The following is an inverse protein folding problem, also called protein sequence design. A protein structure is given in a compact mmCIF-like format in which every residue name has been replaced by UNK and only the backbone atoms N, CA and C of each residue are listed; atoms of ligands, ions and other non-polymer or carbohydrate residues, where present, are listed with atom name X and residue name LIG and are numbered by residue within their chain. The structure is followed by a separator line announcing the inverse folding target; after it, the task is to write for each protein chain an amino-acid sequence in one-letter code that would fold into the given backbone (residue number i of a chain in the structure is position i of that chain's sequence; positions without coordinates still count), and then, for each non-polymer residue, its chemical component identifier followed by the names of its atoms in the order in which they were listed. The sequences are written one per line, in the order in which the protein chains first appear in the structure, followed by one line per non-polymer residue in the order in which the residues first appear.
data_IF_706367720014
#
_entry.id   IF_706367720014
#
_cell.length_a   1.000
_cell.length_b   1.000
_cell.length_c   1.000
_cell.angle_alpha   90.00
_cell.angle_beta   90.00
_cell.angle_gamma   90.00
#
_symmetry.space_group_name_H-M   'P 1'
#
loop_
_entity.id
_entity.type
_entity.pdbx_description
1 polymer ?
#
# COMPACT_ATOMS: atom_id res chain seq x y z
N UNK A 1 13.13 3.35 -10.41
CA UNK A 1 12.93 3.81 -10.72
C UNK A 1 12.41 5.48 -10.10
N UNK A 2 11.52 5.37 -9.20
CA UNK A 2 10.78 6.17 -7.84
C UNK A 2 11.48 5.81 -6.73
N UNK A 3 12.14 6.97 -5.79
CA UNK A 3 13.04 7.07 -4.72
C UNK A 3 11.80 6.97 -3.69
N UNK A 4 11.09 7.78 -4.03
CA UNK A 4 9.79 7.87 -2.48
C UNK A 4 9.31 6.65 -2.04
N UNK A 5 8.89 6.21 -3.22
CA UNK A 5 7.96 5.30 -3.12
C UNK A 5 8.54 3.78 -2.34
N UNK A 6 10.23 4.04 -1.90
CA UNK A 6 10.44 2.97 -1.09
C UNK A 6 11.46 3.51 0.08
N UNK A 7 11.12 4.59 0.38
CA UNK A 7 11.93 5.31 1.52
C UNK A 7 10.76 4.84 2.29
N UNK A 8 11.54 4.46 3.78
CA UNK A 8 10.42 4.76 5.00
C UNK A 8 11.53 5.76 6.21
N UNK A 9 10.97 5.66 7.17
CA UNK A 9 10.64 7.21 8.04
C UNK A 9 11.32 6.39 9.53
N UNK A 10 12.43 7.05 9.91
CA UNK A 10 12.71 6.58 11.23
C UNK A 10 12.92 7.66 12.40
N UNK A 11 12.74 7.69 13.13
CA UNK A 11 13.11 8.64 14.31
C UNK A 11 14.70 8.15 14.68
N UNK A 12 15.64 9.42 15.31
CA UNK A 12 16.88 9.31 15.42
C UNK A 12 16.86 10.24 16.51
N UNK A 13 16.73 10.04 17.78
CA UNK A 13 16.89 11.40 18.72
C UNK A 13 15.23 12.12 18.58
N UNK A 14 15.63 13.49 17.95
CA UNK A 14 14.48 14.50 18.18
C UNK A 14 14.54 14.53 16.77
N UNK A 15 15.64 14.33 15.76
CA UNK A 15 15.00 14.25 14.47
C UNK A 15 14.09 13.38 13.60
N UNK A 16 13.36 13.21 12.52
CA UNK A 16 12.69 12.33 11.69
C UNK A 16 14.10 11.85 10.46
N UNK A 17 14.27 11.01 10.00
CA UNK A 17 15.53 10.65 9.04
C UNK A 17 14.71 9.62 8.09
N UNK A 18 15.00 9.90 6.65
CA UNK A 18 14.38 9.46 5.77
C UNK A 18 15.92 8.05 5.28
N UNK A 19 14.87 6.77 5.28
CA UNK A 19 15.85 5.53 4.92
C UNK A 19 15.20 5.49 3.23
N UNK A 20 16.18 5.45 2.13
CA UNK A 20 16.04 5.20 0.85
C UNK A 20 16.64 3.59 0.70
N UNK A 21 15.89 2.72 0.44
CA UNK A 21 15.40 1.68 0.38
C UNK A 21 16.16 0.90 -0.87
N UNK A 22 17.03 0.37 -2.15
CA UNK A 22 17.75 -0.27 -2.60
C UNK A 22 16.37 -0.93 -3.42
N UNK A 23 16.29 -0.41 -4.61
CA UNK A 23 15.09 -1.11 -5.82
C UNK A 23 14.50 -2.34 -5.58
N UNK A 24 13.58 -2.68 -5.11
CA UNK A 24 12.80 -3.98 -4.95
C UNK A 24 11.43 -4.00 -5.49
N UNK A 25 10.97 -5.86 -6.24
CA UNK A 25 9.79 -5.74 -6.65
C UNK A 25 8.62 -4.82 -5.59
N UNK A 26 7.74 -4.42 -6.39
CA UNK A 26 6.65 -4.15 -5.77
C UNK A 26 5.44 -5.39 -5.83
N UNK A 27 5.41 -5.49 -3.92
CA UNK A 27 3.54 -6.85 -4.29
C UNK A 27 2.57 -6.38 -4.56
N UNK A 28 2.22 -6.93 -5.80
CA UNK A 28 0.74 -6.96 -6.06
C UNK A 28 -0.09 -8.03 -5.14
N UNK A 29 -1.14 -7.38 -4.22
CA UNK A 29 -2.21 -8.65 -4.02
C UNK A 29 -3.52 -8.63 -4.71
N UNK A 30 -3.21 -10.23 -4.93
CA UNK A 30 -4.42 -10.54 -6.10
C UNK A 30 -5.67 -10.87 -5.73
N UNK A 31 -6.86 -10.41 -4.97
CA UNK A 31 -7.96 -11.58 -4.60
C UNK A 31 -9.43 -11.40 -5.02
N UNK A 32 -9.72 -12.10 -5.07
CA UNK A 32 -11.70 -12.05 -5.22
C UNK A 32 -12.26 -11.06 -3.91
N UNK A 33 -13.44 -10.47 -4.80
CA UNK A 33 -14.21 -9.91 -3.65
C UNK A 33 -14.73 -10.97 -2.99
N UNK A 34 -14.71 -11.06 -1.48
CA UNK A 34 -15.54 -11.67 -0.96
C UNK A 34 -17.07 -11.70 -1.17
N UNK A 35 -17.99 -13.20 -1.03
CA UNK A 35 -19.40 -13.04 -1.18
C UNK A 35 -20.19 -12.15 -0.32
N UNK A 36 -21.03 -11.48 -0.75
CA UNK A 36 -21.79 -10.76 -0.46
C UNK A 36 -21.24 -9.25 0.49
N UNK A 37 -19.76 -9.16 0.05
CA UNK A 37 -19.18 -7.81 0.63
C UNK A 37 -18.82 -6.64 -0.13
N UNK A 38 -19.84 -5.80 -0.19
CA UNK A 38 -19.20 -4.45 -1.21
C UNK A 38 -18.18 -4.19 -1.40
N UNK A 39 -17.67 -3.83 -2.73
CA UNK A 39 -16.50 -3.15 -2.73
C UNK A 39 -15.92 -2.09 -2.08
N UNK A 40 -16.86 -1.22 -1.94
CA UNK A 40 -17.15 0.03 -1.17
C UNK A 40 -15.84 -0.31 0.75
N UNK A 41 -16.97 -1.58 0.75
CA UNK A 41 -16.10 -1.92 2.40
C UNK A 41 -14.56 -2.53 1.95
N UNK A 42 -14.08 -3.07 1.15
CA UNK A 42 -13.08 -3.42 0.86
C UNK A 42 -11.69 -2.65 0.61
N UNK A 43 -12.47 -1.16 -0.25
CA UNK A 43 -11.78 0.01 -0.40
C UNK A 43 -11.38 0.99 1.21
N UNK A 44 -12.99 0.84 1.89
CA UNK A 44 -12.74 1.60 3.24
C UNK A 44 -11.45 -0.04 4.49
N UNK A 45 -11.83 -0.70 4.02
CA UNK A 45 -10.60 -1.64 4.89
C UNK A 45 -9.32 -1.36 4.54
N UNK A 46 -9.10 -1.29 3.39
CA UNK A 46 -7.68 -0.60 2.84
C UNK A 46 -7.28 0.67 3.49
N UNK A 47 -7.92 1.61 3.73
CA UNK A 47 -7.70 2.82 3.19
C UNK A 47 -7.79 3.01 5.35
N UNK A 48 -8.28 2.16 6.14
CA UNK A 48 -8.24 2.48 7.47
C UNK A 48 -7.20 1.38 8.20
N UNK A 49 -6.55 0.56 7.19
CA UNK A 49 -5.38 0.10 7.53
C UNK A 49 -3.99 0.77 7.64
N UNK A 50 -3.51 0.98 8.72
CA UNK A 50 -2.34 1.64 9.26
C UNK A 50 -0.96 1.38 7.90
N UNK A 51 -0.09 2.48 8.17
CA UNK A 51 1.33 1.91 8.11
C UNK A 51 2.53 2.41 8.53
N UNK A 52 3.03 1.13 8.98
CA UNK A 52 4.09 1.42 9.65
C UNK A 52 5.09 1.76 8.98
N UNK A 53 5.34 3.37 9.54
CA UNK A 53 6.47 4.45 8.81
C UNK A 53 8.11 3.83 8.96
N UNK A 54 8.67 3.14 10.21
CA UNK A 54 9.91 2.29 9.70
C UNK A 54 9.90 1.12 9.37
N UNK A 55 8.77 0.37 8.93
CA UNK A 55 9.47 -0.98 7.96
C UNK A 55 8.72 -0.85 6.64
N UNK A 56 7.60 -0.06 6.37
CA UNK A 56 6.95 0.16 4.96
C UNK A 56 6.33 -1.59 4.38
N UNK A 57 6.37 -1.50 3.51
CA UNK A 57 6.34 -0.74 2.30
C UNK A 57 5.07 0.41 2.69
N UNK A 58 5.80 1.70 2.06
CA UNK A 58 4.33 2.66 2.33
C UNK A 58 3.04 2.95 1.48
N UNK A 59 4.08 2.06 -0.17
CA UNK A 59 2.77 2.16 -1.08
C UNK A 59 2.18 0.34 -0.75
N UNK A 60 0.83 0.33 -0.79
CA UNK A 60 0.15 -1.07 -0.93
C UNK A 60 -0.89 -1.03 -2.43
N UNK A 61 -0.45 -2.14 -3.33
CA UNK A 61 -1.29 -2.31 -4.24
C UNK A 61 -2.18 -3.39 -4.71
N UNK A 62 -3.34 -3.65 -4.64
CA UNK A 62 -4.07 -4.47 -4.46
C UNK A 62 -4.92 -4.49 -6.07
N UNK A 63 -5.39 -6.27 -6.38
CA UNK A 63 -6.00 -6.07 -7.43
C UNK A 63 -7.32 -6.82 -7.19
N UNK A 64 -8.35 -6.33 -7.15
CA UNK A 64 -10.03 -6.76 -6.79
C UNK A 64 -10.61 -7.74 -8.09
N UNK A 65 -10.30 -8.89 -7.82
CA UNK A 65 -11.06 -9.20 -9.27
C UNK A 65 -12.86 -9.22 -8.96
N UNK A 66 -13.67 -8.76 -9.44
CA UNK A 66 -15.16 -8.80 -9.39
C UNK A 66 -15.83 -9.84 -10.71
N UNK A 67 -15.16 -10.02 -11.62
CA UNK A 67 -15.19 -11.00 -12.57
C UNK A 67 -13.87 -11.46 -13.84
N UNK A 68 -14.41 -12.59 -14.33
CA UNK A 68 -13.02 -12.86 -15.36
C UNK A 68 -12.38 -11.71 -15.99
N UNK A 69 -13.53 -10.82 -16.72
CA UNK A 69 -13.02 -9.59 -17.58
C UNK A 69 -12.73 -8.45 -16.60
N UNK A 70 -13.32 -8.35 -15.40
CA UNK A 70 -13.81 -6.98 -14.48
C UNK A 70 -12.79 -6.86 -13.36
N UNK A 71 -12.21 -5.80 -13.19
CA UNK A 71 -11.08 -5.61 -12.03
C UNK A 71 -11.10 -4.43 -11.32
N UNK A 72 -11.00 -4.41 -9.87
CA UNK A 72 -10.41 -2.37 -9.49
C UNK A 72 -8.86 -2.77 -8.84
N UNK A 73 -8.29 -1.71 -9.68
CA UNK A 73 -7.05 -1.64 -8.89
C UNK A 73 -6.94 -0.49 -7.66
N UNK A 74 -6.68 -1.11 -6.31
CA UNK A 74 -6.77 -0.31 -5.41
C UNK A 74 -5.07 -0.06 -4.88
N UNK A 75 -4.80 1.63 -5.14
CA UNK A 75 -3.66 2.35 -4.63
C UNK A 75 -3.95 2.82 -3.48
N UNK A 76 -2.89 2.33 -2.48
CA UNK A 76 -2.98 2.98 -1.31
C UNK A 76 -1.63 3.93 -0.63
N UNK A 77 -1.55 4.40 -0.78
CA UNK A 77 0.01 5.39 -0.61
C UNK A 77 0.04 6.27 1.07
N UNK A 78 0.68 5.99 2.06
CA UNK A 78 1.08 7.25 2.77
C UNK A 78 1.10 8.69 2.08
N UNK A 79 0.46 9.86 2.67
CA UNK A 79 0.92 11.26 1.99
C UNK A 79 2.02 11.92 2.38
N UNK A 80 3.07 11.05 3.12
CA UNK A 80 4.05 11.55 3.07
C UNK A 80 5.76 11.37 2.12
N UNK A 81 4.72 10.01 1.20
CA UNK A 81 6.07 9.57 0.53
C UNK A 81 5.05 10.08 -0.97
#
# INVERSE_FOLDING_TARGET
RHETLRTTFRQQGEQAVQIIHAPRALTLMVESVPAGQPLEACVEQEMQRPFDLEKGPLLRVRLLNLAADEHVLILTQHHIV
#
